data_IF_217793758226
#
_entry.id   IF_217793758226
#
_cell.length_a   1.000
_cell.length_b   1.000
_cell.length_c   1.000
_cell.angle_alpha   90.00
_cell.angle_beta   90.00
_cell.angle_gamma   90.00
#
_symmetry.space_group_name_H-M   'P 1'
#
loop_
_entity.id
_entity.type
_entity.pdbx_description
1 polymer ?
#
# COMPACT_ATOMS: atom_id res chain seq x y z
N UNK A 1 -18.38 6.75 -15.61
CA UNK A 1 -18.07 5.34 -15.44
C UNK A 1 -16.18 5.18 -15.28
N UNK A 2 -16.03 4.39 -14.15
CA UNK A 2 -14.64 4.81 -13.14
C UNK A 2 -13.54 3.98 -13.74
N UNK A 3 -12.55 3.96 -14.14
CA UNK A 3 -11.90 2.86 -14.30
C UNK A 3 -11.27 2.18 -12.94
N UNK A 4 -10.77 1.15 -13.12
CA UNK A 4 -10.29 0.05 -11.91
C UNK A 4 -8.43 -0.11 -11.80
N UNK A 5 -8.84 0.10 -10.67
CA UNK A 5 -7.83 -0.31 -10.31
C UNK A 5 -8.00 -1.64 -9.60
N UNK A 6 -6.40 -3.04 -9.55
CA UNK A 6 -6.65 -4.14 -9.18
C UNK A 6 -6.25 -4.63 -8.04
N UNK A 7 -6.24 -4.72 -6.77
CA UNK A 7 -5.77 -5.81 -5.49
C UNK A 7 -6.82 -6.80 -5.34
N UNK A 8 -6.09 -8.46 -4.91
CA UNK A 8 -6.88 -9.31 -5.09
C UNK A 8 -6.53 -9.11 -3.06
N UNK A 9 -8.10 -9.44 -2.55
CA UNK A 9 -8.20 -9.96 -1.27
C UNK A 9 -7.55 -10.41 -0.32
N UNK A 10 -8.05 -10.39 1.28
CA UNK A 10 -9.26 -10.08 1.61
C UNK A 10 -8.96 -9.77 3.40
N UNK A 11 -9.57 -9.09 4.00
CA UNK A 11 -9.44 -8.24 5.73
C UNK A 11 -8.39 -8.02 6.30
N UNK A 12 -8.83 -6.65 6.92
CA UNK A 12 -8.83 -6.47 8.39
C UNK A 12 -9.45 -5.28 8.65
N UNK A 13 -10.54 -5.11 8.93
CA UNK A 13 -11.20 -4.49 10.30
C UNK A 13 -10.52 -3.86 10.77
N UNK A 14 -10.04 -2.51 11.30
CA UNK A 14 -10.18 -2.11 12.80
C UNK A 14 -10.29 -0.90 12.63
N UNK A 15 -11.18 -0.16 13.36
CA UNK A 15 -11.39 1.40 14.25
C UNK A 15 -12.90 1.47 14.52
N UNK A 16 -11.92 1.57 16.23
CA UNK A 16 -13.33 1.84 17.64
C UNK A 16 -13.63 3.25 17.96
N UNK A 17 -14.40 4.19 18.57
CA UNK A 17 -15.47 3.82 17.83
C UNK A 17 -15.37 4.69 16.56
N UNK A 18 -14.57 4.57 15.45
CA UNK A 18 -13.79 5.03 14.36
C UNK A 18 -14.49 4.01 13.21
N UNK A 19 -15.05 4.61 11.87
CA UNK A 19 -15.18 3.54 10.73
C UNK A 19 -16.05 2.77 10.46
N UNK A 20 -17.58 3.32 10.90
CA UNK A 20 -18.73 2.39 10.85
C UNK A 20 -19.52 3.21 9.31
N UNK A 21 -19.22 3.39 8.07
CA UNK A 21 -19.76 3.98 7.07
C UNK A 21 -19.11 3.66 6.00
N UNK A 22 -17.83 2.69 5.78
CA UNK A 22 -17.22 2.64 4.83
C UNK A 22 -17.29 1.51 3.59
N UNK A 23 -18.61 1.18 3.84
CA UNK A 23 -19.37 0.16 2.60
C UNK A 23 -20.82 0.15 2.43
N UNK A 24 -21.69 0.73 3.06
CA UNK A 24 -23.09 0.28 2.70
C UNK A 24 -23.97 0.40 1.44
N UNK A 25 -23.58 1.63 1.30
CA UNK A 25 -23.60 1.38 -0.39
C UNK A 25 -22.30 1.43 -2.06
N UNK A 26 -21.57 0.39 -1.79
CA UNK A 26 -20.91 0.31 -2.83
C UNK A 26 -21.24 -0.05 -4.57
N UNK A 27 -22.47 0.59 -4.60
CA UNK A 27 -22.90 0.64 -5.58
C UNK A 27 -21.65 0.40 -7.56
N UNK A 28 -21.46 -0.67 -7.47
CA UNK A 28 -20.95 -0.86 -9.04
C UNK A 28 -19.68 -0.03 -9.07
N UNK A 29 -18.56 -0.93 -9.26
CA UNK A 29 -17.35 -1.03 -9.97
C UNK A 29 -15.94 -0.76 -9.36
N UNK A 30 -15.60 -0.81 -8.60
CA UNK A 30 -14.00 -1.59 -8.23
C UNK A 30 -13.05 -0.93 -8.23
N UNK A 31 -11.86 -0.11 -7.39
CA UNK A 31 -10.48 0.24 -6.97
C UNK A 31 -9.61 -0.12 -5.85
N UNK A 32 -8.43 -0.16 -6.32
CA UNK A 32 -8.11 -1.85 -6.14
C UNK A 32 -6.58 -1.38 -6.01
N UNK A 33 -5.03 -1.38 -5.27
CA UNK A 33 -3.76 -1.32 -4.94
C UNK A 33 -3.20 -2.30 -4.79
N UNK A 34 -2.25 -3.24 -4.96
CA UNK A 34 -1.85 -4.36 -4.29
C UNK A 34 -0.42 -4.09 -3.89
N UNK A 35 -0.50 -3.72 -2.63
CA UNK A 35 0.33 -3.84 -1.28
C UNK A 35 0.35 -4.72 -0.49
N UNK A 36 1.98 -5.59 -0.80
CA UNK A 36 2.42 -6.56 0.14
C UNK A 36 2.78 -5.69 1.23
N UNK A 37 2.18 -6.42 2.14
CA UNK A 37 2.25 -5.72 3.61
C UNK A 37 3.53 -5.54 3.99
N UNK A 38 4.57 -6.86 4.28
CA UNK A 38 5.65 -6.55 4.18
C UNK A 38 6.73 -6.00 4.86
N UNK A 39 6.52 -4.65 3.95
CA UNK A 39 7.35 -3.29 3.95
C UNK A 39 6.44 -2.16 4.42
N UNK A 40 5.34 -1.95 5.36
CA UNK A 40 4.52 -0.80 5.28
C UNK A 40 4.64 0.11 6.27
N UNK A 41 5.77 -0.62 7.12
CA UNK A 41 6.30 0.87 9.03
C UNK A 41 6.77 1.89 8.71
N UNK A 42 7.02 2.24 7.26
CA UNK A 42 7.55 3.71 7.29
C UNK A 42 6.45 4.68 6.15
N UNK A 43 5.42 4.10 5.46
CA UNK A 43 4.65 4.37 4.54
C UNK A 43 3.52 5.13 5.46
N UNK A 44 3.03 6.17 4.85
CA UNK A 44 1.31 6.47 5.30
C UNK A 44 0.97 6.94 3.68
N UNK A 45 -0.58 6.40 3.64
CA UNK A 45 -1.24 6.63 3.07
C UNK A 45 -2.44 7.70 2.98
N UNK A 46 -2.64 8.53 2.22
CA UNK A 46 -3.99 9.31 2.00
C UNK A 46 -4.96 9.17 0.58
N UNK A 47 -5.94 8.78 1.43
CA UNK A 47 -7.01 8.54 0.15
C UNK A 47 -7.95 9.73 0.14
N UNK A 48 -8.02 10.13 -1.46
CA UNK A 48 -8.90 11.51 -1.66
C UNK A 48 -10.21 10.92 -1.98
N UNK A 49 -11.08 11.16 -1.88
CA UNK A 49 -12.13 10.78 -2.81
C UNK A 49 -12.86 12.18 -3.61
N UNK A 50 -12.66 11.76 -4.86
CA UNK A 50 -13.36 12.83 -5.47
C UNK A 50 -14.58 12.78 -5.70
N UNK A 51 -15.43 11.93 -5.24
CA UNK A 51 -17.06 12.01 -5.04
C UNK A 51 -17.44 12.61 -3.56
N UNK A 52 -16.72 13.45 -2.93
CA UNK A 52 -17.37 14.12 -2.07
C UNK A 52 -16.22 15.39 -2.22
N UNK A 53 -16.29 16.29 -1.35
CA UNK A 53 -16.33 17.62 -1.08
C UNK A 53 -14.74 17.62 -1.33
N UNK A 54 -13.72 18.13 -1.94
CA UNK A 54 -12.49 18.15 -1.25
C UNK A 54 -11.60 19.47 -1.82
N UNK A 55 -12.60 20.21 -1.73
CA UNK A 55 -12.33 21.93 -1.65
C UNK A 55 -11.92 22.52 -0.50
N UNK A 56 -11.08 23.62 -0.68
CA UNK A 56 -10.33 24.35 0.56
C UNK A 56 -11.54 24.68 1.52
N UNK A 57 -11.67 24.42 2.94
CA UNK A 57 -12.19 24.17 3.97
C UNK A 57 -13.44 23.41 4.06
N UNK A 58 -13.31 22.16 3.12
CA UNK A 58 -14.26 20.87 3.00
C UNK A 58 -13.44 20.52 4.18
N UNK A 59 -14.85 19.30 4.80
CA UNK A 59 -14.24 18.27 6.03
C UNK A 59 -13.66 17.16 5.01
N UNK A 60 -12.82 16.77 4.46
CA UNK A 60 -11.87 16.20 3.94
C UNK A 60 -10.75 16.85 3.18
N UNK A 61 -10.91 17.92 3.06
CA UNK A 61 -9.50 18.76 2.99
C UNK A 61 -8.94 19.16 4.08
N UNK A 62 -10.06 19.36 4.95
CA UNK A 62 -9.25 19.62 6.85
C UNK A 62 -8.99 18.35 7.07
N UNK A 63 -9.10 17.28 7.03
CA UNK A 63 -8.85 15.91 7.32
C UNK A 63 -7.01 15.64 6.67
N UNK A 64 -7.13 16.21 5.46
CA UNK A 64 -6.02 15.43 4.85
C UNK A 64 -5.24 16.65 5.57
N UNK A 65 -5.20 17.44 5.63
CA UNK A 65 -4.38 18.82 6.67
C UNK A 65 -4.05 17.86 8.10
N UNK A 66 -5.18 17.49 8.47
CA UNK A 66 -4.75 17.49 10.14
C UNK A 66 -3.81 15.66 9.74
N UNK A 67 -4.55 14.70 8.97
CA UNK A 67 -4.18 13.42 9.06
C UNK A 67 -2.22 13.45 8.27
N UNK A 68 -2.04 14.52 7.25
CA UNK A 68 -0.83 14.42 6.72
C UNK A 68 0.05 15.15 7.75
N UNK A 69 -0.30 16.23 8.87
CA UNK A 69 0.56 16.53 9.98
C UNK A 69 0.77 15.91 11.25
N UNK A 70 -0.27 14.81 11.10
CA UNK A 70 -0.50 14.01 12.58
C UNK A 70 0.89 12.88 12.28
N UNK A 71 1.16 12.61 10.62
CA UNK A 71 2.24 11.02 10.77
C UNK A 71 3.86 11.44 10.82
N UNK A 72 4.41 10.55 11.05
CA UNK A 72 5.88 10.78 11.25
C UNK A 72 6.56 9.85 10.18
N UNK A 73 5.48 9.63 9.42
CA UNK A 73 5.98 8.48 8.29
C UNK A 73 7.21 8.47 7.37
N UNK A 74 7.83 8.32 7.19
CA UNK A 74 9.16 8.91 6.26
C UNK A 74 8.35 8.86 4.69
N UNK A 75 7.63 8.37 3.96
CA UNK A 75 7.39 7.85 2.76
C UNK A 75 5.20 8.13 2.62
N UNK A 76 5.09 9.83 2.19
CA UNK A 76 3.72 9.95 2.07
C UNK A 76 3.54 9.86 0.89
N UNK A 77 2.55 8.76 0.82
CA UNK A 77 2.06 8.84 -0.71
C UNK A 77 0.19 9.41 -0.67
N UNK A 78 -0.22 10.01 -1.65
CA UNK A 78 -1.50 10.42 -1.86
C UNK A 78 -2.52 9.34 -2.62
N UNK A 79 -3.27 8.55 -2.71
CA UNK A 79 -3.95 8.20 -3.53
C UNK A 79 -5.61 8.51 -4.01
N UNK A 80 -5.63 8.98 -5.35
CA UNK A 80 -6.87 9.33 -5.92
C UNK A 80 -7.60 8.83 -7.38
N UNK A 81 -8.81 9.33 -7.72
CA UNK A 81 -9.50 8.88 -8.86
C UNK A 81 -8.62 10.00 -9.77
N UNK A 82 -8.94 11.31 -9.83
CA UNK A 82 -8.51 12.12 -10.40
C UNK A 82 -7.21 12.97 -10.48
N UNK A 83 -6.33 13.05 -11.61
CA UNK A 83 -5.26 13.94 -11.15
C UNK A 83 -5.27 15.15 -11.11
N UNK A 84 -4.33 15.69 -10.41
CA UNK A 84 -4.23 17.15 -10.49
C UNK A 84 -3.55 17.58 -11.18
N UNK A 85 -2.45 16.54 -11.97
CA UNK A 85 -1.36 16.95 -13.46
C UNK A 85 -1.47 15.63 -14.31
N UNK A 86 -2.13 15.96 -15.58
CA UNK A 86 -2.92 15.26 -16.89
C UNK A 86 -2.94 15.64 -17.71
N UNK A 87 -1.50 15.33 -19.06
CA UNK A 87 -2.04 16.02 -20.35
C UNK A 87 -2.56 14.79 -21.58
N UNK A 88 -3.67 15.26 -21.69
CA UNK A 88 -4.55 14.26 -22.44
C UNK A 88 -5.81 13.62 -21.68
N UNK A 89 -6.26 12.96 -22.65
CA UNK A 89 -7.20 12.14 -21.77
C UNK A 89 -8.78 13.01 -21.56
N UNK A 90 -8.74 12.86 -20.14
CA UNK A 90 -9.93 13.94 -19.15
C UNK A 90 -9.08 14.76 -18.50
N UNK A 91 -8.00 14.84 -18.55
CA UNK A 91 -7.19 16.06 -18.28
C UNK A 91 -7.20 16.26 -16.89
N UNK A 92 -6.49 17.90 -16.49
CA UNK A 92 -6.14 18.09 -14.77
C UNK A 92 -7.80 18.62 -13.69
N UNK A 93 -7.15 18.11 -12.63
CA UNK A 93 -8.25 18.46 -11.68
C UNK A 93 -8.17 19.65 -10.98
N UNK A 94 -8.64 21.01 -11.36
CA UNK A 94 -8.02 22.46 -10.05
C UNK A 94 -8.13 22.30 -8.46
N UNK A 95 -9.49 21.06 -8.17
CA UNK A 95 -9.38 21.50 -7.31
C UNK A 95 -8.10 20.12 -6.05
N UNK A 96 -7.43 19.42 -6.62
CA UNK A 96 -6.69 18.77 -6.75
C UNK A 96 -5.46 19.25 -6.98
N UNK A 97 -5.27 20.29 -7.79
CA UNK A 97 -4.03 21.09 -7.65
C UNK A 97 -3.82 21.73 -6.35
N UNK A 98 -5.13 22.25 -6.12
CA UNK A 98 -5.49 23.01 -5.04
C UNK A 98 -4.69 22.35 -3.46
N UNK A 99 -5.12 21.30 -3.84
CA UNK A 99 -4.71 20.65 -2.71
C UNK A 99 -3.35 20.02 -2.57
N UNK A 100 -2.68 19.87 -3.78
CA UNK A 100 -1.45 19.50 -3.90
C UNK A 100 -0.71 20.76 -3.23
N UNK A 101 -1.04 22.10 -4.07
CA UNK A 101 0.00 23.48 -3.50
C UNK A 101 -0.20 23.34 -1.87
N UNK A 102 -1.61 23.63 -1.50
CA UNK A 102 -1.92 24.12 -0.02
C UNK A 102 -1.95 23.00 1.34
N UNK A 103 -1.48 21.63 0.90
CA UNK A 103 -1.30 20.73 1.70
C UNK A 103 -0.36 19.47 0.99
N UNK A 104 -0.25 18.85 -0.17
CA UNK A 104 0.62 18.15 -0.10
C UNK A 104 2.31 18.29 -0.60
N UNK A 105 2.43 19.22 -1.12
CA UNK A 105 3.49 19.75 -1.34
C UNK A 105 4.18 20.49 -0.01
N UNK A 106 3.25 21.24 1.18
CA UNK A 106 4.04 21.80 2.14
C UNK A 106 4.14 20.53 3.18
N UNK A 107 3.40 19.57 3.15
CA UNK A 107 3.16 18.60 4.14
C UNK A 107 4.44 17.36 3.42
N UNK A 108 5.16 17.32 2.57
CA UNK A 108 6.21 16.56 2.00
C UNK A 108 5.36 15.15 1.72
N UNK A 109 4.13 15.27 0.60
CA UNK A 109 3.83 13.99 0.30
C UNK A 109 5.08 14.09 -1.06
N UNK A 110 5.46 12.52 -1.43
CA UNK A 110 6.41 12.03 -2.00
C UNK A 110 5.85 11.54 -3.63
N UNK A 111 4.08 11.36 -3.65
CA UNK A 111 4.12 10.71 -5.20
C UNK A 111 2.14 10.78 -4.92
N UNK A 112 1.70 11.16 -6.09
CA UNK A 112 0.00 10.60 -5.78
C UNK A 112 0.00 10.19 -7.16
N UNK A 113 -0.91 8.93 -6.73
CA UNK A 113 -1.37 7.69 -7.64
C UNK A 113 -3.31 8.14 -8.10
N UNK A 114 -3.47 8.23 -9.43
CA UNK A 114 -4.54 8.42 -9.67
C UNK A 114 -4.77 8.01 -10.91
N UNK A 115 -6.20 7.77 -11.52
CA UNK A 115 -6.53 7.11 -12.50
C UNK A 115 -7.09 8.29 -13.70
N UNK A 116 -8.23 7.64 -13.78
CA UNK A 116 -9.25 8.74 -14.75
C UNK A 116 -9.04 8.68 -16.02
N UNK A 117 -7.64 9.31 -16.34
CA UNK A 117 -7.29 9.08 -17.81
C UNK A 117 -6.98 7.73 -18.11
N UNK A 118 -7.03 7.07 -18.94
CA UNK A 118 -7.21 5.71 -19.34
C UNK A 118 -5.71 5.40 -20.04
N UNK A 119 -4.55 5.49 -19.56
CA UNK A 119 -3.67 5.53 -20.13
C UNK A 119 -2.11 5.64 -18.91
N UNK A 120 -1.06 5.63 -19.07
CA UNK A 120 -0.11 5.87 -18.35
C UNK A 120 0.72 6.70 -18.42
N UNK A 121 0.93 7.73 -17.47
CA UNK A 121 1.30 8.82 -17.56
C UNK A 121 2.48 9.17 -15.98
N UNK A 122 3.75 9.67 -15.99
CA UNK A 122 4.33 9.72 -14.98
C UNK A 122 4.83 11.47 -15.13
N UNK A 123 4.50 12.11 -13.96
CA UNK A 123 4.52 13.29 -14.32
C UNK A 123 5.78 14.21 -12.90
N UNK A 124 6.06 15.50 -12.84
CA UNK A 124 6.90 15.70 -12.13
C UNK A 124 6.92 17.07 -11.70
N UNK A 125 6.24 17.36 -10.52
CA UNK A 125 6.06 19.10 -10.02
C UNK A 125 5.87 18.90 -8.89
N UNK A 126 6.36 20.42 -8.21
CA UNK A 126 5.98 20.54 -6.99
C UNK A 126 6.95 19.41 -5.67
N UNK A 127 7.87 18.87 -6.19
CA UNK A 127 8.64 17.83 -5.71
C UNK A 127 7.68 16.66 -5.76
N UNK A 128 6.76 16.62 -6.32
CA UNK A 128 6.17 15.12 -5.97
C UNK A 128 6.18 14.53 -7.60
N UNK A 129 6.17 13.51 -7.31
CA UNK A 129 5.46 12.28 -8.75
C UNK A 129 4.02 12.29 -8.73
N UNK A 130 3.82 12.45 -9.64
CA UNK A 130 2.05 12.53 -10.19
C UNK A 130 2.10 11.18 -11.30
N UNK A 131 1.59 10.38 -10.75
CA UNK A 131 1.45 8.92 -11.71
C UNK A 131 -0.04 8.82 -11.89
N UNK A 132 -0.18 8.86 -13.05
CA UNK A 132 -1.57 8.39 -14.15
C UNK A 132 -1.45 6.84 -14.48
N UNK A 133 -1.81 6.15 -12.88
CA UNK A 133 -2.18 4.66 -13.72
C UNK A 133 -3.54 4.12 -14.44
N UNK A 134 -4.08 4.78 -14.89
CA UNK A 134 -5.67 5.21 -15.35
C UNK A 134 -5.72 3.47 -16.61
N UNK A 135 -4.36 3.13 -16.97
CA UNK A 135 -4.84 2.01 -18.36
C UNK A 135 -5.20 0.39 -17.65
N UNK A 136 -6.11 0.27 -16.41
CA UNK A 136 -6.43 -0.82 -15.85
C UNK A 136 -7.24 -1.68 -16.59
N UNK A 137 -7.97 -1.52 -17.42
CA UNK A 137 -8.81 -2.34 -18.73
C UNK A 137 -9.84 -1.52 -19.12
N UNK A 138 -10.29 0.13 -19.25
CA UNK A 138 -10.85 0.62 -19.71
C UNK A 138 -10.31 1.09 -21.32
N UNK A 139 -11.17 1.49 -22.33
CA UNK A 139 -10.74 1.86 -23.57
C UNK A 139 -9.47 3.23 -23.43
N UNK A 140 -8.25 2.77 -24.19
CA UNK A 140 -7.29 4.14 -23.97
C UNK A 140 -7.68 5.26 -24.81
N UNK A 141 -7.59 6.10 -24.04
CA UNK A 141 -7.20 7.52 -24.62
C UNK A 141 -5.99 7.97 -24.96
N UNK A 142 -5.50 8.41 -25.89
CA UNK A 142 -4.41 8.72 -25.96
C UNK A 142 -3.88 10.32 -25.73
N UNK A 143 -2.86 9.83 -24.62
CA UNK A 143 -1.91 10.90 -23.61
C UNK A 143 -1.37 12.19 -24.42
N UNK A 144 -1.29 13.05 -23.71
CA UNK A 144 -0.52 14.30 -24.55
C UNK A 144 0.18 14.92 -23.54
N UNK A 145 1.57 15.26 -23.80
CA UNK A 145 3.08 16.10 -22.76
C UNK A 145 2.89 17.41 -23.13
N UNK A 146 2.93 17.74 -20.86
CA UNK A 146 3.20 19.16 -21.09
C UNK A 146 4.47 19.41 -20.26
N UNK A 147 5.19 20.35 -19.51
CA UNK A 147 6.41 20.40 -19.57
C UNK A 147 6.77 19.76 -17.67
N UNK A 148 5.55 19.22 -17.06
CA UNK A 148 5.65 18.54 -16.42
C UNK A 148 6.16 17.11 -16.43
N UNK A 149 5.74 16.85 -17.73
CA UNK A 149 5.56 15.06 -17.84
C UNK A 149 7.14 14.99 -18.62
N UNK A 150 7.14 13.47 -17.85
CA UNK A 150 8.31 12.77 -18.03
C UNK A 150 8.17 11.51 -18.73
N UNK A 151 6.86 11.03 -18.89
CA UNK A 151 6.66 10.31 -19.62
C UNK A 151 5.32 9.81 -19.69
N UNK A 152 4.79 9.36 -21.46
CA UNK A 152 3.23 9.33 -21.30
C UNK A 152 3.24 7.87 -21.97
N UNK A 153 2.24 6.86 -21.95
CA UNK A 153 1.99 5.27 -22.58
C UNK A 153 0.77 5.71 -22.64
N UNK A 154 0.67 5.20 -24.46
CA UNK A 154 -0.84 4.42 -24.37
C UNK A 154 -1.03 3.10 -23.94
N UNK A 155 -0.93 2.79 -23.33
CA UNK A 155 -1.25 1.34 -23.22
C UNK A 155 -2.11 1.09 -21.54
N UNK A 156 -2.48 -0.44 -21.59
CA UNK A 156 -2.73 -0.91 -20.41
C UNK A 156 -1.77 -1.08 -18.93
N UNK A 157 -1.83 -1.24 -18.09
CA UNK A 157 -0.72 -0.32 -17.04
C UNK A 157 -1.02 -1.32 -15.63
N UNK A 158 -0.32 -1.09 -15.01
CA UNK A 158 0.28 -1.05 -13.41
C UNK A 158 1.02 -0.98 -12.68
N UNK A 159 1.03 -0.92 -11.25
CA UNK A 159 2.03 -0.23 -11.07
C UNK A 159 2.86 -1.71 -9.57
N UNK A 160 3.76 -1.97 -9.52
CA UNK A 160 3.97 -2.80 -7.88
C UNK A 160 5.09 -2.19 -7.48
N UNK A 161 4.87 -1.51 -5.49
CA UNK A 161 5.21 -0.64 -5.14
C UNK A 161 6.35 -1.27 -4.08
N UNK A 162 7.37 -1.20 -3.63
CA UNK A 162 8.25 -1.64 -3.09
C UNK A 162 8.65 -0.93 -1.96
N UNK A 163 8.53 -0.56 -0.06
CA UNK A 163 9.29 0.26 0.45
C UNK A 163 9.69 -0.45 1.15
N UNK A 164 10.78 0.36 2.03
CA UNK A 164 11.49 0.30 3.00
C UNK A 164 11.90 1.32 4.02
N UNK A 165 12.49 1.29 4.90
CA UNK A 165 12.80 2.48 5.94
C UNK A 165 13.01 3.70 5.30
N UNK A 166 14.61 3.38 4.25
CA UNK A 166 14.94 4.52 3.44
C UNK A 166 14.75 5.04 2.24
N UNK A 167 13.78 3.55 1.84
CA UNK A 167 13.72 3.45 0.72
C UNK A 167 12.42 3.65 -0.59
N UNK A 168 11.98 3.83 -1.04
CA UNK A 168 10.58 3.61 -1.89
C UNK A 168 10.70 3.32 -3.28
N UNK A 169 10.00 2.37 -3.84
CA UNK A 169 9.83 2.43 -5.61
C UNK A 169 8.69 1.82 -6.00
N UNK A 170 8.38 2.26 -7.28
CA UNK A 170 7.49 2.23 -8.03
C UNK A 170 7.84 1.26 -9.20
N UNK A 171 7.52 0.18 -9.87
CA UNK A 171 7.68 -0.01 -11.40
C UNK A 171 6.39 -0.51 -11.82
N UNK A 172 6.54 -0.11 -13.25
CA UNK A 172 5.08 0.09 -13.89
C UNK A 172 5.46 -1.12 -14.99
N UNK A 173 3.95 -1.67 -15.28
CA UNK A 173 4.56 -2.78 -16.44
C UNK A 173 3.12 -2.82 -16.99
N UNK A 174 3.24 -3.20 -18.22
CA UNK A 174 1.81 -3.73 -19.04
C UNK A 174 1.18 -4.01 -18.94
N UNK A 175 -0.24 -4.77 -19.54
CA UNK A 175 -0.83 -6.22 -19.58
C UNK A 175 0.03 -7.25 -19.31
N UNK A 176 1.16 -7.38 -20.62
CA UNK A 176 2.05 -8.48 -21.17
C UNK A 176 2.81 -8.76 -19.81
N UNK A 177 3.51 -8.13 -18.80
CA UNK A 177 4.41 -8.08 -18.07
C UNK A 177 5.88 -7.19 -18.39
N UNK A 178 5.46 -6.37 -19.50
CA UNK A 178 6.68 -5.96 -20.36
C UNK A 178 6.84 -4.75 -19.22
N UNK A 179 7.98 -4.06 -19.06
CA UNK A 179 8.56 -3.25 -17.88
C UNK A 179 7.75 -2.00 -19.02
N UNK A 180 7.32 -0.38 -18.22
CA UNK A 180 7.11 0.38 -18.65
C UNK A 180 7.90 1.49 -18.05
N UNK A 181 8.11 1.64 -16.98
CA UNK A 181 8.54 2.70 -15.59
C UNK A 181 8.79 2.57 -14.88
N UNK A 182 9.79 3.38 -13.94
CA UNK A 182 10.11 2.89 -12.67
C UNK A 182 10.80 4.44 -11.82
N UNK A 183 10.05 4.48 -10.89
CA UNK A 183 10.42 5.57 -9.76
C UNK A 183 11.21 4.75 -8.72
N UNK A 184 12.38 5.44 -7.85
CA UNK A 184 12.96 4.82 -6.69
C UNK A 184 13.49 6.36 -6.42
N UNK A 185 12.46 6.35 -4.86
CA UNK A 185 13.08 7.77 -3.89
C UNK A 185 14.12 6.88 -3.08
N UNK A 186 14.65 7.74 -2.66
CA UNK A 186 16.02 7.46 -1.18
C UNK A 186 15.70 8.70 -0.04
N UNK A 187 15.60 8.42 0.89
CA UNK A 187 15.32 9.31 1.97
C UNK A 187 16.40 8.93 3.01
N UNK A 188 17.49 9.62 2.87
CA UNK A 188 18.33 9.15 4.42
C UNK A 188 17.93 10.41 5.40
N UNK A 189 16.69 9.39 6.72
CA UNK A 189 16.42 10.77 7.81
C UNK A 189 17.81 10.62 8.26
N UNK A 190 17.98 11.97 8.89
CA UNK A 190 19.54 12.42 9.37
C UNK A 190 18.97 11.74 10.63
N UNK A 191 20.60 10.86 11.22
CA UNK A 191 20.85 10.17 12.02
C UNK A 191 20.17 10.00 12.95
N UNK A 192 19.19 8.39 12.84
CA UNK A 192 18.58 8.23 14.19
C UNK A 192 19.87 7.35 14.40
N UNK A 193 19.51 8.03 15.97
CA UNK A 193 20.61 7.66 17.13
C UNK A 193 20.38 5.95 16.66
N UNK A 194 21.56 5.12 16.64
CA UNK A 194 21.67 3.26 16.69
C UNK A 194 20.49 2.83 17.36
N UNK A 195 19.99 3.82 18.67
CA UNK A 195 19.13 3.15 19.29
C UNK A 195 17.83 3.41 19.41
N UNK A 196 17.32 4.35 17.99
CA UNK A 196 15.90 4.98 17.83
C UNK A 196 15.70 3.72 16.61
N UNK A 197 16.31 2.68 16.09
CA UNK A 197 15.65 1.84 15.53
C UNK A 197 14.75 1.29 15.74
N UNK A 198 13.38 1.52 14.57
CA UNK A 198 12.03 1.63 15.64
C UNK A 198 12.09 0.34 16.51
N UNK A 199 11.56 0.88 17.42
CA UNK A 199 10.92 -0.60 18.84
C UNK A 199 10.19 -1.52 18.01
N UNK A 200 11.01 -2.35 17.14
CA UNK A 200 10.12 -3.76 16.70
C UNK A 200 9.67 -4.53 17.71
N UNK A 201 8.06 -4.08 17.79
CA UNK A 201 7.57 -4.92 18.92
C UNK A 201 7.76 -6.26 19.19
N UNK A 202 8.06 -7.12 18.43
CA UNK A 202 8.24 -8.36 18.12
C UNK A 202 9.29 -8.37 16.49
N UNK A 203 9.81 -10.01 16.98
CA UNK A 203 10.52 -10.13 15.35
C UNK A 203 10.05 -11.51 15.24
N UNK A 204 9.47 -11.78 13.99
CA UNK A 204 9.09 -13.31 12.98
C UNK A 204 10.67 -13.56 12.32
N UNK A 205 11.07 -14.72 13.10
CA UNK A 205 12.32 -15.34 12.97
C UNK A 205 12.20 -16.62 12.30
N UNK A 206 12.35 -18.05 12.27
CA UNK A 206 12.58 -18.72 10.97
C UNK A 206 11.55 -19.87 10.87
N UNK A 207 11.28 -20.10 9.67
CA UNK A 207 10.10 -21.04 9.55
C UNK A 207 11.04 -22.48 9.30
N UNK A 208 10.85 -23.30 9.98
CA UNK A 208 11.39 -24.97 9.44
C UNK A 208 9.89 -25.81 9.22
N UNK A 209 10.25 -26.94 8.54
CA UNK A 209 10.82 -27.06 7.75
C UNK A 209 10.12 -25.81 6.58
N UNK A 210 10.95 -25.77 5.13
CA UNK A 210 10.12 -24.95 4.35
C UNK A 210 11.26 -24.81 2.91
N UNK A 211 10.66 -26.11 2.16
CA UNK A 211 9.20 -26.03 1.81
C UNK A 211 8.90 -27.31 3.22
N UNK A 212 7.19 -26.72 3.36
CA UNK A 212 6.86 -28.11 4.48
C UNK A 212 5.86 -29.08 4.08
N UNK A 213 6.32 -30.23 5.02
CA UNK A 213 5.37 -31.37 4.58
C UNK A 213 5.66 -32.50 6.10
N UNK A 214 4.37 -32.12 6.51
CA UNK A 214 2.94 -32.09 6.51
C UNK A 214 2.69 -30.91 7.54
N UNK A 215 3.96 -30.33 8.25
CA UNK A 215 3.89 -29.34 9.24
C UNK A 215 5.09 -28.39 8.96
N UNK A 216 5.29 -27.39 9.83
CA UNK A 216 6.50 -26.61 9.90
C UNK A 216 6.39 -25.38 11.76
N UNK A 217 7.00 -25.53 12.07
CA UNK A 217 7.63 -24.22 13.50
C UNK A 217 7.48 -23.42 12.78
N UNK A 218 7.26 -21.92 13.31
CA UNK A 218 7.13 -20.49 13.23
C UNK A 218 7.74 -20.43 14.68
N UNK A 219 9.01 -19.72 14.84
CA UNK A 219 9.95 -18.86 15.58
C UNK A 219 9.69 -17.72 16.06
N UNK A 220 9.36 -16.59 16.78
CA UNK A 220 9.56 -15.31 16.66
C UNK A 220 9.24 -14.83 18.01
N UNK A 221 10.00 -13.34 18.37
CA UNK A 221 10.48 -12.99 19.64
C UNK A 221 9.54 -11.80 20.07
N UNK A 222 8.58 -11.37 20.93
CA UNK A 222 8.25 -10.39 21.30
C UNK A 222 8.99 -9.52 22.11
N UNK A 223 8.97 -7.53 22.07
CA UNK A 223 9.71 -7.18 22.67
C UNK A 223 8.71 -6.24 23.66
N UNK A 224 7.45 -5.95 22.95
CA UNK A 224 6.52 -5.60 24.03
C UNK A 224 5.07 -6.30 24.19
N UNK A 225 4.17 -6.16 25.44
CA UNK A 225 2.83 -6.74 25.88
C UNK A 225 1.81 -6.13 24.68
N UNK A 226 1.23 -6.90 24.69
CA UNK A 226 0.24 -6.43 23.28
C UNK A 226 -0.59 -8.00 22.72
N UNK A 227 -1.52 -7.38 22.26
CA UNK A 227 -2.63 -8.26 21.48
C UNK A 227 -1.71 -9.00 20.37
N UNK A 228 -1.74 -10.06 19.97
CA UNK A 228 -0.38 -10.35 18.97
C UNK A 228 -1.44 -11.53 18.17
N UNK A 229 -0.91 -11.88 16.86
CA UNK A 229 -2.36 -12.51 15.80
C UNK A 229 -1.02 -12.96 14.45
N UNK A 230 -0.84 -14.30 14.75
CA UNK A 230 0.25 -15.15 13.37
C UNK A 230 -1.10 -15.59 12.77
N UNK A 231 -1.29 -15.21 11.34
CA UNK A 231 -1.93 -15.58 10.85
C UNK A 231 -1.23 -16.76 9.50
N UNK A 232 -2.20 -17.23 8.76
CA UNK A 232 -1.82 -17.90 7.18
C UNK A 232 -2.39 -17.21 6.20
N UNK A 233 -1.89 -16.78 5.01
CA UNK A 233 -2.74 -16.69 3.87
C UNK A 233 -1.92 -17.23 2.62
N UNK A 234 -2.98 -17.38 1.38
CA UNK A 234 -2.55 -17.97 0.52
C UNK A 234 -1.86 -16.64 -0.43
N UNK A 235 -1.46 -17.34 -1.65
CA UNK A 235 -1.28 -15.96 -3.18
C UNK A 235 -1.92 -15.47 -3.29
N UNK A 236 -3.62 -15.48 -2.93
CA UNK A 236 -4.67 -14.43 -3.18
C UNK A 236 -4.69 -13.29 -1.92
N UNK A 237 -3.93 -14.04 -0.96
CA UNK A 237 -4.30 -13.15 0.01
C UNK A 237 -5.12 -13.39 1.20
N UNK A 238 -6.08 -14.44 0.67
CA UNK A 238 -7.14 -15.22 1.34
C UNK A 238 -6.47 -15.61 2.90
N UNK A 239 -7.10 -14.97 4.16
CA UNK A 239 -6.73 -15.72 5.37
C UNK A 239 -6.97 -17.65 5.19
N UNK A 240 -6.19 -18.37 5.12
CA UNK A 240 -6.57 -19.97 5.27
C UNK A 240 -6.34 -20.42 6.25
N UNK A 241 -5.50 -20.09 7.51
CA UNK A 241 -5.48 -20.05 8.93
C UNK A 241 -5.05 -19.24 9.79
N UNK A 242 -6.12 -19.55 11.24
CA UNK A 242 -4.85 -18.81 12.50
C UNK A 242 -4.46 -19.34 13.58
N UNK A 243 -2.89 -19.26 13.22
CA UNK A 243 -1.92 -20.07 14.26
C UNK A 243 -1.54 -19.52 15.80
N UNK A 244 -1.76 -18.52 16.03
CA UNK A 244 -1.92 -17.60 16.89
C UNK A 244 -2.62 -16.39 16.87
N UNK A 245 -3.73 -16.22 18.44
CA UNK A 245 -4.37 -14.82 18.84
C UNK A 245 -4.75 -14.89 20.21
N UNK A 246 -3.35 -13.99 20.72
CA UNK A 246 -3.38 -14.04 21.88
C UNK A 246 -2.61 -12.75 22.41
N UNK A 247 -3.21 -12.20 24.05
CA UNK A 247 -2.30 -11.59 24.22
C UNK A 247 -0.72 -11.90 24.86
N UNK A 248 0.27 -11.56 24.34
CA UNK A 248 1.69 -12.25 24.49
C UNK A 248 2.31 -10.88 25.46
N UNK A 249 3.29 -11.65 26.44
CA UNK A 249 4.34 -10.82 27.20
C UNK A 249 5.89 -10.52 26.32
N UNK A 250 6.52 -10.06 26.59
CA UNK A 250 7.62 -9.92 26.09
C UNK A 250 8.59 -11.06 26.34
N UNK A 251 8.97 -12.09 25.21
CA UNK A 251 9.37 -13.46 25.32
C UNK A 251 9.99 -14.21 23.54
N UNK A 252 10.60 -15.22 23.62
CA UNK A 252 10.02 -15.92 22.34
C UNK A 252 9.65 -17.11 22.79
N UNK A 253 8.53 -17.58 21.36
CA UNK A 253 7.96 -18.45 21.29
C UNK A 253 7.88 -18.66 19.93
N UNK A 254 7.58 -20.05 20.06
CA UNK A 254 7.76 -21.23 19.07
C UNK A 254 5.88 -22.05 19.16
N UNK A 255 5.31 -21.71 17.57
CA UNK A 255 4.17 -22.55 17.20
C UNK A 255 4.20 -22.91 16.34
N UNK A 256 3.77 -24.22 16.16
CA UNK A 256 3.13 -25.21 15.16
C UNK A 256 2.61 -25.37 14.71
N UNK A 257 1.90 -25.28 12.95
CA UNK A 257 1.05 -25.30 12.09
C UNK A 257 0.86 -26.99 11.10
N UNK A 258 -0.15 -27.62 11.09
CA UNK A 258 0.07 -28.62 10.28
C UNK A 258 -0.46 -28.14 8.97
N UNK A 259 -0.05 -28.61 7.66
CA UNK A 259 -0.28 -28.28 6.64
C UNK A 259 -0.60 -28.87 5.95
N UNK A 260 -1.76 -30.16 6.80
CA UNK A 260 -2.08 -31.22 6.20
C UNK A 260 -3.47 -30.73 5.03
N UNK A 261 -3.97 -29.80 5.40
CA UNK A 261 -5.70 -29.72 4.79
C UNK A 261 -4.81 -28.36 3.80
N UNK A 262 -3.88 -28.04 3.09
CA UNK A 262 -3.36 -27.27 2.71
C UNK A 262 -3.20 -27.66 1.65
N UNK A 263 -3.41 -27.07 0.01
CA UNK A 263 -3.22 -27.67 -1.16
C UNK A 263 -1.05 -27.27 -1.14
N UNK A 264 -0.41 -28.05 -2.17
CA UNK A 264 0.89 -27.63 -2.85
C UNK A 264 0.35 -26.11 -3.43
N UNK A 265 1.25 -25.11 -2.71
CA UNK A 265 1.67 -23.73 -3.30
C UNK A 265 2.21 -23.36 -2.30
N UNK A 266 2.58 -21.75 -2.75
CA UNK A 266 3.36 -20.86 -2.08
C UNK A 266 2.05 -20.08 -0.80
N UNK A 267 2.38 -19.80 0.32
CA UNK A 267 1.68 -19.21 1.32
C UNK A 267 2.46 -18.02 2.07
N UNK A 268 1.74 -17.49 3.04
CA UNK A 268 2.65 -16.03 3.60
C UNK A 268 1.97 -16.62 5.21
N UNK A 269 2.87 -16.05 6.38
CA UNK A 269 2.40 -16.03 7.71
C UNK A 269 3.45 -14.79 7.90
N UNK A 270 1.91 -14.32 8.52
CA UNK A 270 1.93 -12.50 9.00
C UNK A 270 1.41 -12.89 10.66
N UNK A 271 3.01 -12.16 11.57
CA UNK A 271 2.54 -11.82 12.70
C UNK A 271 1.99 -10.40 13.04
N UNK A 272 1.41 -9.97 13.56
CA UNK A 272 1.03 -8.60 13.80
C UNK A 272 0.58 -7.95 15.33
N UNK A 273 0.52 -7.35 15.34
CA UNK A 273 0.55 -6.30 17.17
C UNK A 273 1.17 -4.94 16.69
N UNK A 274 0.41 -4.22 18.07
CA UNK A 274 1.12 -3.04 18.38
C UNK A 274 1.24 -2.09 17.50
N UNK A 275 0.11 -2.33 16.18
CA UNK A 275 0.28 -1.29 14.70
C UNK A 275 0.96 -1.38 14.72
N UNK A 276 2.07 -3.00 14.58
CA UNK A 276 3.15 -3.06 13.37
C UNK A 276 2.73 -4.82 13.14
N UNK A 277 3.25 -5.27 11.67
CA UNK A 277 2.69 -6.61 11.52
C UNK A 277 4.57 -6.72 10.24
N UNK A 278 5.19 -8.15 10.69
CA UNK A 278 5.51 -8.82 9.84
C UNK A 278 5.52 -10.22 9.01
N UNK A 279 6.30 -10.46 7.70
CA UNK A 279 5.94 -11.68 7.15
C UNK A 279 6.97 -12.62 6.61
N UNK A 280 6.49 -13.78 6.16
CA UNK A 280 7.76 -14.44 5.85
C UNK A 280 7.18 -15.72 4.82
N UNK A 281 7.36 -15.86 3.56
CA UNK A 281 7.16 -16.99 2.68
C UNK A 281 6.87 -18.22 3.15
N UNK A 282 6.54 -19.37 3.22
CA UNK A 282 6.07 -20.54 3.15
C UNK A 282 5.86 -21.04 1.79
N UNK A 283 6.40 -22.26 1.32
CA UNK A 283 6.16 -23.22 0.18
C UNK A 283 5.25 -24.42 1.16
N UNK A 284 4.79 -25.42 0.63
CA UNK A 284 3.87 -26.46 1.00
C UNK A 284 3.65 -27.10 0.19
N UNK A 285 4.75 -28.33 0.35
CA UNK A 285 4.66 -29.36 -0.82
C UNK A 285 3.49 -30.85 -0.36
N UNK A 286 3.14 -31.47 -1.19
CA UNK A 286 2.33 -32.59 -0.99
C UNK A 286 3.39 -33.84 -1.49
#
# INVERSE_FOLDING_TARGET
MTGYFLIYREKISLFPPYFNSFFSHLSRKNFLIYLDELHYGNMHVLVIKNSVSYSVGSNQYNFAMADLSSTTKTWKIVISHNPAYCSGGHGEDANMKTMVTNIFEPKGVDMIISGHSHFYQHNFLNNIHHMVLGGGGAPLYTPSNASYTLKSVKDYNFGIGDVTYNSFSLKVYNNYNSFIDSVRLTKNPSIVNENEIVANNFTLEDIYPNPSNPEFKISFEIKKESDYKLELFDNAGRSVGIILNKNLTPGRYDERYSTMSLPSGVYYIMLSGNGDFQSKKIAVVK
#
